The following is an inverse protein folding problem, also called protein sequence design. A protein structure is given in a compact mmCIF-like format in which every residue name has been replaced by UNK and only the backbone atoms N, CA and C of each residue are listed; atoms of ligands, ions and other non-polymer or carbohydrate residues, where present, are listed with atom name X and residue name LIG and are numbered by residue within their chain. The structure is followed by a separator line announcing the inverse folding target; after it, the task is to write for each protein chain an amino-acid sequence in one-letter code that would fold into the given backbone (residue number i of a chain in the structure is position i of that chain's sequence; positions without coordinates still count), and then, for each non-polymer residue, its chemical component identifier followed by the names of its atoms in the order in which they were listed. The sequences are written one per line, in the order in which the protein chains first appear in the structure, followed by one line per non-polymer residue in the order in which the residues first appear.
data_IF_115426687958
#
_entry.id   IF_115426687958
#
_cell.length_a   1.000
_cell.length_b   1.000
_cell.length_c   1.000
_cell.angle_alpha   90.00
_cell.angle_beta   90.00
_cell.angle_gamma   90.00
#
_symmetry.space_group_name_H-M   'P 1'
#
loop_
_entity.id
_entity.type
_entity.pdbx_description
1 polymer ?
#
# COMPACT_ATOMS: atom_id res chain seq x y z
N UNK A 1 14.17 9.25 -4.02
CA UNK A 1 14.25 7.81 -4.48
C UNK A 1 13.64 7.21 -2.96
N UNK A 2 13.02 6.30 -3.39
CA UNK A 2 12.22 5.59 -1.95
C UNK A 2 13.23 4.38 -2.05
N UNK A 3 13.96 3.56 -0.93
CA UNK A 3 13.79 2.23 -1.20
C UNK A 3 12.63 1.32 -0.61
N UNK A 4 12.00 0.67 -1.18
CA UNK A 4 10.73 0.28 -0.99
C UNK A 4 10.70 -1.31 -0.71
N UNK A 5 10.28 -1.33 0.72
CA UNK A 5 10.18 -2.84 1.18
C UNK A 5 8.75 -3.48 1.69
N UNK A 6 8.79 -4.25 1.62
CA UNK A 6 7.00 -4.72 2.10
C UNK A 6 7.24 -6.23 2.88
N UNK A 7 5.83 -6.04 3.68
CA UNK A 7 5.25 -6.97 4.77
C UNK A 7 5.27 -8.64 4.01
N UNK A 8 5.40 -9.84 4.40
CA UNK A 8 4.89 -10.65 3.53
C UNK A 8 3.48 -10.83 3.32
N UNK A 9 2.61 -10.27 3.84
CA UNK A 9 1.03 -9.94 4.03
C UNK A 9 0.82 -9.25 3.17
N UNK A 10 1.57 -8.37 2.98
CA UNK A 10 1.59 -7.58 1.39
C UNK A 10 1.60 -8.11 0.52
N UNK A 11 3.04 -9.14 0.44
CA UNK A 11 3.48 -9.74 -0.97
C UNK A 11 2.53 -10.88 -1.23
N UNK A 12 1.77 -11.55 -0.25
CA UNK A 12 0.95 -12.30 -0.31
C UNK A 12 -0.58 -12.01 -0.95
N UNK A 13 -0.71 -11.09 -0.16
CA UNK A 13 -2.19 -10.02 -0.90
C UNK A 13 -1.72 -9.80 -2.51
N UNK A 14 -0.88 -9.46 -2.83
CA UNK A 14 -0.58 -8.73 -3.97
C UNK A 14 -0.38 -10.42 -5.16
N UNK A 15 0.47 -10.93 -4.72
CA UNK A 15 0.54 -12.11 -5.12
C UNK A 15 -1.00 -12.97 -5.63
N UNK A 16 -2.15 -12.79 -4.77
CA UNK A 16 -3.29 -13.66 -4.58
C UNK A 16 -4.40 -13.01 -5.78
N UNK A 17 -3.74 -11.56 -6.32
CA UNK A 17 -4.96 -11.22 -6.50
C UNK A 17 -5.07 -11.76 -7.92
N UNK A 18 -6.35 -12.17 -8.58
CA UNK A 18 -7.03 -12.97 -9.51
C UNK A 18 -6.35 -12.08 -11.39
N UNK A 19 -6.86 -10.50 -10.88
CA UNK A 19 -7.11 -9.38 -11.58
C UNK A 19 -5.76 -9.07 -12.19
N UNK A 20 -4.76 -9.61 -13.24
CA UNK A 20 -3.69 -9.41 -13.56
C UNK A 20 -3.34 -8.27 -14.37
N UNK A 21 -4.10 -7.52 -14.46
CA UNK A 21 -4.08 -6.18 -15.01
C UNK A 21 -4.08 -4.77 -13.97
N UNK A 22 -4.86 -5.60 -12.46
CA UNK A 22 -4.43 -5.12 -11.45
C UNK A 22 -3.71 -5.27 -10.27
N UNK A 23 -2.87 -6.18 -10.69
CA UNK A 23 -1.36 -6.26 -10.23
C UNK A 23 -0.58 -5.23 -10.79
N UNK A 24 -0.55 -5.36 -12.22
CA UNK A 24 0.27 -4.43 -12.97
C UNK A 24 0.08 -2.73 -12.69
N UNK A 25 -0.97 -2.53 -12.63
CA UNK A 25 -1.50 -1.21 -11.83
C UNK A 25 -0.84 -1.01 -10.46
N UNK A 26 -1.20 -2.18 -9.82
CA UNK A 26 -0.64 -1.82 -8.08
C UNK A 26 0.71 -1.73 -8.06
N UNK A 27 1.40 -2.49 -8.95
CA UNK A 27 3.07 -1.99 -9.48
C UNK A 27 3.79 -1.11 -9.84
N UNK A 28 2.62 -0.70 -10.95
CA UNK A 28 3.40 0.26 -11.24
C UNK A 28 3.55 1.53 -10.79
N UNK A 29 2.19 2.11 -9.79
CA UNK A 29 1.96 2.86 -8.76
C UNK A 29 3.20 2.78 -7.78
N UNK A 30 3.62 1.92 -7.25
CA UNK A 30 4.75 1.62 -6.17
C UNK A 30 5.60 1.92 -6.69
N UNK A 31 6.22 1.63 -8.06
CA UNK A 31 7.49 1.97 -8.76
C UNK A 31 7.34 3.47 -8.88
N UNK A 32 6.54 4.50 -8.93
CA UNK A 32 6.10 5.52 -9.04
C UNK A 32 6.33 6.14 -7.53
N UNK A 33 5.97 5.63 -6.28
CA UNK A 33 5.78 5.93 -5.05
C UNK A 33 7.41 6.09 -4.83
N UNK A 34 7.90 4.68 -5.33
CA UNK A 34 10.01 5.01 -5.02
C UNK A 34 10.39 5.84 -5.82
N UNK A 35 9.79 6.50 -6.81
CA UNK A 35 10.61 7.54 -7.16
C UNK A 35 10.29 9.09 -6.29
N UNK A 36 9.62 8.87 -5.37
CA UNK A 36 8.90 10.44 -4.90
C UNK A 36 7.92 10.73 -5.67
N UNK A 37 6.59 10.13 -6.11
CA UNK A 37 5.39 10.50 -7.04
C UNK A 37 4.81 9.65 -6.88
N UNK A 38 4.17 9.43 -5.82
CA UNK A 38 2.95 8.69 -5.19
C UNK A 38 1.83 8.71 -5.62
N UNK A 39 1.25 9.97 -6.76
CA UNK A 39 0.00 10.08 -6.84
C UNK A 39 -0.65 10.42 -6.09
N UNK A 40 -2.29 9.56 -6.16
CA UNK A 40 -3.22 9.70 -4.94
C UNK A 40 -3.04 9.18 -3.75
N UNK A 41 -2.48 9.85 -2.57
CA UNK A 41 -2.53 9.11 -1.55
C UNK A 41 -3.60 10.54 -0.42
N UNK A 42 -3.95 9.55 0.46
CA UNK A 42 -4.46 10.37 1.66
C UNK A 42 -3.70 9.42 2.94
N UNK A 43 -3.43 10.60 3.67
CA UNK A 43 -3.09 9.86 5.48
C UNK A 43 -4.03 9.42 5.67
N UNK A 44 -3.95 8.31 6.90
CA UNK A 44 -5.42 7.61 7.71
C UNK A 44 -5.05 7.35 9.25
N UNK A 45 -4.03 8.10 9.70
CA UNK A 45 -3.82 8.26 10.74
C UNK A 45 -2.33 7.46 11.09
N UNK A 46 -1.66 7.68 12.64
CA UNK A 46 -0.90 6.59 13.22
C UNK A 46 0.17 6.54 11.96
N UNK A 47 0.93 7.55 11.03
CA UNK A 47 1.91 7.76 10.20
C UNK A 47 1.41 6.87 8.87
N UNK A 48 0.52 5.88 8.84
CA UNK A 48 0.00 5.34 7.66
C UNK A 48 -0.59 5.99 6.81
N UNK A 49 -0.08 6.10 5.40
CA UNK A 49 -0.55 6.67 4.32
C UNK A 49 -1.55 5.21 3.40
N UNK A 50 -2.57 5.85 2.84
CA UNK A 50 -3.53 5.01 2.01
C UNK A 50 -3.28 5.95 0.55
N UNK A 51 -2.48 4.55 -0.51
CA UNK A 51 -2.57 4.84 -1.70
C UNK A 51 -3.53 4.43 -2.62
N UNK A 52 -4.43 5.20 -3.59
CA UNK A 52 -5.54 4.44 -3.84
C UNK A 52 -5.04 4.43 -5.88
N UNK A 53 -5.51 2.95 -5.98
CA UNK A 53 -5.06 2.60 -7.40
C UNK A 53 -6.71 2.83 -7.65
N UNK A 54 -7.05 3.46 -8.75
CA UNK A 54 -9.00 3.56 -9.32
C UNK A 54 -9.03 2.38 -10.52
N UNK A 55 -9.12 1.14 -9.95
CA UNK A 55 -9.55 0.02 -11.25
C UNK A 55 -10.04 -0.96 -10.30
N UNK A 56 -11.12 -1.67 -11.21
CA UNK A 56 -11.97 -2.70 -10.61
C UNK A 56 -12.81 -2.14 -9.41
N UNK A 57 -12.37 -2.79 -8.07
CA UNK A 57 -12.97 -2.56 -7.17
C UNK A 57 -12.79 -1.17 -5.94
N UNK A 58 -11.55 -0.90 -6.85
CA UNK A 58 -10.63 0.07 -5.88
C UNK A 58 -10.17 -0.20 -5.05
N UNK A 59 -8.80 -1.07 -5.59
CA UNK A 59 -8.06 -1.30 -4.95
C UNK A 59 -7.15 -0.42 -4.08
N UNK A 60 -6.49 -0.35 -2.84
CA UNK A 60 -5.96 0.21 -2.20
C UNK A 60 -4.58 -0.22 -1.21
N UNK A 61 -3.38 0.57 -1.10
CA UNK A 61 -2.32 0.00 -0.97
C UNK A 61 -1.78 0.86 0.30
N UNK A 62 -1.45 0.04 1.94
CA UNK A 62 -1.04 0.91 3.00
C UNK A 62 0.41 1.05 3.27
N UNK A 63 0.40 2.25 2.95
CA UNK A 63 2.70 2.31 3.49
C UNK A 63 2.87 3.25 4.51
N UNK A 64 3.76 3.05 5.08
CA UNK A 64 4.54 3.79 5.82
C UNK A 64 5.81 4.02 6.03
N UNK A 65 6.45 5.62 6.04
CA UNK A 65 7.72 5.98 5.92
C UNK A 65 8.53 5.21 7.10
N UNK A 66 9.46 4.53 6.90
CA UNK A 66 10.09 4.22 8.17
C UNK A 66 11.60 4.78 8.64
N UNK A 67 11.73 5.03 7.80
CA UNK A 67 12.68 5.98 7.15
C UNK A 67 13.26 7.21 6.84
N UNK A 68 14.55 7.93 6.67
CA UNK A 68 14.17 9.03 5.80
C UNK A 68 14.05 8.83 4.20
N UNK A 69 14.60 7.32 3.84
CA UNK A 69 14.26 7.10 2.78
C UNK A 69 13.45 6.16 2.59
N UNK A 70 13.37 5.24 3.41
CA UNK A 70 12.80 3.78 3.21
C UNK A 70 11.01 4.00 3.72
N UNK A 71 10.58 3.44 2.29
CA UNK A 71 8.74 3.34 2.52
C UNK A 71 8.79 1.67 2.69
N UNK A 72 7.50 1.76 4.24
CA UNK A 72 7.19 -0.35 4.19
C UNK A 72 5.94 -0.20 3.28
N UNK A 73 6.04 -0.82 2.68
CA UNK A 73 3.81 -1.49 2.21
C UNK A 73 4.02 -2.52 3.63
N UNK A 74 2.89 -2.22 4.01
CA UNK A 74 1.54 -2.90 5.06
C UNK A 74 0.84 -3.91 5.05
N UNK A 75 0.22 -3.30 3.90
CA UNK A 75 -1.19 -4.48 3.75
C UNK A 75 -1.93 -3.87 2.44
N UNK A 76 -2.99 -4.67 1.70
CA UNK A 76 -3.56 -4.15 0.89
C UNK A 76 -4.88 -4.58 0.96
N UNK A 77 -5.38 -3.81 0.02
CA UNK A 77 -7.12 -4.44 -0.01
C UNK A 77 -8.13 -3.07 -0.95
N UNK A 78 -9.47 -3.67 -1.44
CA UNK A 78 -10.08 -2.89 -1.91
C UNK A 78 -10.93 -2.07 -1.15
N UNK A 79 -12.21 -1.02 -2.02
CA UNK A 79 -12.99 -0.27 -1.21
C UNK A 79 -13.77 -0.60 -0.39
N UNK A 80 -13.83 -2.39 -0.64
CA UNK A 80 -15.22 -2.44 0.30
C UNK A 80 -14.80 -3.00 1.21
N UNK A 81 -13.15 -3.36 1.92
CA UNK A 81 -12.54 -3.90 3.24
C UNK A 81 -11.87 -2.71 3.60
N UNK A 82 -11.73 -1.38 3.12
CA UNK A 82 -11.13 -0.58 3.89
C UNK A 82 -11.23 -0.17 5.34
N UNK A 83 -12.00 0.03 6.12
CA UNK A 83 -12.01 0.21 7.19
C UNK A 83 -11.58 -0.67 8.15
N UNK A 84 -11.73 -2.20 7.35
CA UNK A 84 -10.56 -3.33 8.46
C UNK A 84 -9.49 -3.14 7.98
N UNK A 85 -8.87 -2.92 6.73
CA UNK A 85 -8.06 -2.60 6.30
C UNK A 85 -6.53 -1.72 7.05
N UNK A 86 -7.15 -0.47 7.42
CA UNK A 86 -6.64 0.52 7.91
C UNK A 86 -6.37 0.33 9.11
N UNK A 87 -7.41 -0.19 9.60
CA UNK A 87 -6.68 -1.48 11.35
C UNK A 87 -6.27 -1.94 11.26
N UNK A 88 -5.89 -2.85 10.27
CA UNK A 88 -4.85 -4.03 10.35
C UNK A 88 -3.31 -3.22 9.79
N UNK A 89 -3.27 -2.08 9.21
CA UNK A 89 -2.18 -1.44 8.46
C UNK A 89 -1.91 -0.49 9.97
N UNK A 90 -2.58 -0.12 10.60
CA UNK A 90 -1.89 0.62 11.97
C UNK A 90 -1.36 0.00 12.90
N UNK A 91 -2.47 -1.83 12.72
CA UNK A 91 -1.99 -2.45 13.66
C UNK A 91 -0.32 -3.15 13.70
N UNK A 92 -0.03 -3.40 12.40
CA UNK A 92 1.32 -3.52 11.88
C UNK A 92 2.58 -2.73 11.79
N UNK A 93 1.89 -1.20 11.69
CA UNK A 93 2.86 -0.13 11.95
C UNK A 93 3.07 0.29 13.18
N UNK A 94 1.79 -0.08 14.64
CA UNK A 94 2.49 -0.20 15.82
C UNK A 94 3.43 -1.24 16.11
N UNK A 95 3.98 -2.51 15.43
CA UNK A 95 4.89 -2.96 16.16
C UNK A 95 6.48 -2.79 15.16
N UNK A 96 6.41 -1.38 14.47
CA UNK A 96 7.47 -1.43 14.24
C UNK A 96 8.59 -0.53 14.75
#
# INVERSE_FOLDING_TARGET
MFDIQKTEEFDEWLSNLADQKAQAKIVSRIERLGFGNPGDVKPVGAGVSEMRVPHGPGYRVYFKQTGKTVVLLLCGGDKSTQEKDIKRAKEIAAEL
#
